data_IF_722802260893
#
_entry.id   IF_722802260893
#
_cell.length_a   1.000
_cell.length_b   1.000
_cell.length_c   1.000
_cell.angle_alpha   90.00
_cell.angle_beta   90.00
_cell.angle_gamma   90.00
#
_symmetry.space_group_name_H-M   'P 1'
#
loop_
_entity.id
_entity.type
_entity.pdbx_description
1 polymer ?
#
# COMPACT_ATOMS: atom_id res chain seq x y z
N UNK A 1 43.47 47.48 2.33
CA UNK A 1 42.21 47.42 2.67
C UNK A 1 40.97 46.67 2.02
N UNK A 2 40.75 45.66 2.83
CA UNK A 2 39.68 45.09 2.44
C UNK A 2 38.44 46.36 3.20
N UNK A 3 37.42 46.54 2.14
CA UNK A 3 36.56 47.61 2.44
C UNK A 3 35.09 47.21 3.14
N UNK A 4 34.67 48.21 4.15
CA UNK A 4 33.61 47.73 5.38
C UNK A 4 32.58 47.07 4.58
N UNK A 5 32.42 47.64 3.00
CA UNK A 5 31.29 47.03 2.29
C UNK A 5 31.54 45.18 1.71
N UNK A 6 32.71 44.84 1.54
CA UNK A 6 33.09 43.38 1.45
C UNK A 6 32.50 42.64 2.70
N UNK A 7 32.54 43.09 3.98
CA UNK A 7 32.27 42.30 4.81
C UNK A 7 31.22 42.69 5.26
N UNK A 8 29.95 43.38 4.90
CA UNK A 8 28.49 43.50 4.89
C UNK A 8 27.96 42.87 3.70
N UNK A 9 28.45 43.05 2.37
CA UNK A 9 27.78 41.96 2.02
C UNK A 9 28.13 40.70 1.86
N UNK A 10 29.35 39.80 2.72
CA UNK A 10 29.64 38.91 3.01
C UNK A 10 28.80 38.59 4.38
N UNK A 11 28.11 39.11 5.21
CA UNK A 11 27.40 39.05 5.95
C UNK A 11 26.20 38.96 5.98
N UNK A 12 25.47 39.83 4.75
CA UNK A 12 23.82 39.72 4.14
C UNK A 12 23.96 38.46 3.12
N UNK A 13 25.26 38.07 2.12
CA UNK A 13 25.09 37.07 1.80
C UNK A 13 25.30 36.00 2.89
N UNK A 14 25.57 35.77 3.64
CA UNK A 14 25.86 34.56 4.37
C UNK A 14 24.26 34.19 5.47
N UNK A 15 23.85 35.22 5.70
CA UNK A 15 22.38 35.30 6.39
C UNK A 15 21.53 35.02 5.66
N UNK A 16 21.39 35.33 4.26
CA UNK A 16 20.58 34.37 2.88
C UNK A 16 20.48 33.27 3.14
N UNK A 17 22.50 32.58 2.32
CA UNK A 17 22.80 31.25 2.82
C UNK A 17 22.17 30.51 3.86
N UNK A 18 22.16 30.97 4.80
CA UNK A 18 21.94 30.64 6.08
C UNK A 18 20.81 30.15 6.23
N UNK A 19 19.79 30.80 5.87
CA UNK A 19 18.16 30.77 5.30
C UNK A 19 17.53 30.05 4.47
N UNK A 20 18.76 29.87 3.39
CA UNK A 20 17.96 29.52 1.98
C UNK A 20 18.36 27.83 1.90
N UNK A 21 19.85 27.45 2.69
CA UNK A 21 19.97 26.03 3.03
C UNK A 21 19.23 25.28 3.76
N UNK A 22 18.85 25.47 4.63
CA UNK A 22 17.81 24.83 5.44
C UNK A 22 16.23 24.39 5.09
N UNK A 23 15.54 25.52 4.10
CA UNK A 23 14.67 25.63 3.40
C UNK A 23 14.88 24.56 2.29
N UNK A 24 15.87 24.78 1.48
CA UNK A 24 16.32 23.66 0.46
C UNK A 24 16.05 22.53 0.71
N UNK A 25 17.22 22.33 2.38
CA UNK A 25 16.84 20.58 2.51
C UNK A 25 15.53 20.16 3.19
N UNK A 26 14.78 20.81 3.54
CA UNK A 26 13.39 20.67 3.85
C UNK A 26 12.57 20.31 3.08
N UNK A 27 12.66 20.97 1.31
CA UNK A 27 12.37 20.87 0.16
C UNK A 27 12.68 19.77 -0.52
N UNK A 28 14.19 19.08 -0.33
CA UNK A 28 14.18 18.06 -0.78
C UNK A 28 13.79 16.31 -0.64
N UNK A 29 13.95 16.48 1.28
CA UNK A 29 13.11 15.71 2.13
C UNK A 29 11.84 15.33 1.81
N UNK A 30 10.91 16.63 1.51
CA UNK A 30 9.64 16.24 1.30
C UNK A 30 9.51 15.58 -0.38
N UNK A 31 10.06 16.09 -1.46
CA UNK A 31 10.38 15.61 -2.18
C UNK A 31 10.20 13.88 -2.82
N UNK A 32 11.79 13.88 -1.40
CA UNK A 32 12.19 12.43 -1.59
C UNK A 32 10.71 11.50 -0.77
N UNK A 33 10.11 12.23 0.01
CA UNK A 33 8.94 11.27 0.76
C UNK A 33 7.74 11.36 -0.06
N UNK A 34 7.47 12.19 -1.07
CA UNK A 34 6.68 12.42 -2.07
C UNK A 34 7.05 11.01 -2.77
N UNK A 35 7.94 11.15 -3.75
CA UNK A 35 8.52 10.27 -4.38
C UNK A 35 8.38 8.52 -4.04
N UNK A 36 8.55 8.39 -2.79
CA UNK A 36 8.56 7.18 -2.40
C UNK A 36 7.21 6.62 -2.13
N UNK A 37 6.54 7.68 -1.82
CA UNK A 37 4.92 7.58 -1.80
C UNK A 37 4.20 7.25 -2.81
N UNK A 38 4.92 7.71 -3.57
CA UNK A 38 4.12 7.80 -4.67
C UNK A 38 4.52 6.25 -5.73
N UNK A 39 5.99 5.61 -5.31
CA UNK A 39 6.62 4.45 -5.74
C UNK A 39 5.99 3.08 -5.08
N UNK A 40 5.48 3.51 -3.61
CA UNK A 40 4.71 2.40 -3.05
C UNK A 40 3.58 2.52 -3.53
N UNK A 41 3.24 3.32 -3.74
CA UNK A 41 1.51 3.35 -4.70
C UNK A 41 1.45 2.59 -6.10
N UNK A 42 2.36 3.24 -6.83
CA UNK A 42 2.46 2.43 -8.10
C UNK A 42 3.29 0.47 -7.67
N UNK A 43 3.62 0.43 -7.07
CA UNK A 43 3.42 -1.17 -6.56
C UNK A 43 2.48 -1.93 -5.97
N UNK A 44 1.70 -1.27 -5.37
CA UNK A 44 0.90 -1.88 -4.40
C UNK A 44 -0.43 -1.81 -5.83
N UNK A 45 -0.41 -0.69 -6.63
CA UNK A 45 -1.73 -0.82 -8.02
C UNK A 45 -0.84 -1.70 -8.38
N UNK A 46 -0.05 -2.56 -8.84
CA UNK A 46 0.65 -3.59 -9.68
C UNK A 46 -0.04 -5.00 -8.96
N UNK A 47 0.38 -4.47 -7.68
CA UNK A 47 -0.43 -6.21 -7.07
C UNK A 47 -1.98 -6.44 -7.06
N UNK A 48 -2.22 -4.92 -7.08
CA UNK A 48 -3.99 -5.15 -7.58
C UNK A 48 -4.27 -5.36 -8.45
N UNK A 49 -3.65 -4.91 -9.65
CA UNK A 49 -3.96 -5.28 -11.07
C UNK A 49 -3.36 -7.05 -11.76
N UNK A 50 -2.51 -7.49 -10.96
CA UNK A 50 -2.15 -8.27 -11.01
C UNK A 50 -3.13 -9.46 -10.91
N UNK A 51 -4.14 -9.27 -9.61
CA UNK A 51 -4.44 -10.34 -9.38
C UNK A 51 -6.07 -9.72 -9.05
N UNK A 52 -6.32 -9.08 -10.02
CA UNK A 52 -7.72 -8.24 -10.39
C UNK A 52 -8.33 -9.51 -11.53
N UNK A 53 -9.85 -10.34 -11.07
CA UNK A 53 -10.30 -11.05 -11.87
C UNK A 53 -10.72 -10.66 -13.03
N UNK A 54 -11.41 -9.25 -13.08
CA UNK A 54 -11.48 -9.13 -14.67
C UNK A 54 -10.40 -8.73 -15.62
N UNK A 55 -9.06 -8.54 -14.80
CA UNK A 55 -7.61 -8.62 -16.04
C UNK A 55 -7.05 -10.15 -16.02
N UNK A 56 -7.64 -10.93 -15.42
CA UNK A 56 -7.24 -12.76 -15.83
C UNK A 56 -8.48 -12.98 -16.67
N UNK A 57 -9.18 -12.30 -16.81
CA UNK A 57 -10.50 -13.07 -17.53
C UNK A 57 -11.36 -13.99 -16.95
N UNK A 58 -11.24 -14.36 -15.09
CA UNK A 58 -11.84 -15.15 -14.61
C UNK A 58 -12.83 -14.35 -13.99
N UNK A 59 -13.45 -13.42 -13.97
CA UNK A 59 -14.92 -12.49 -13.74
C UNK A 59 -15.70 -13.35 -14.87
N UNK A 60 -17.19 -13.87 -14.91
CA UNK A 60 -18.04 -13.77 -15.15
C UNK A 60 -19.07 -13.78 -14.69
N UNK A 61 -20.52 -13.21 -14.72
CA UNK A 61 -21.28 -12.50 -14.14
C UNK A 61 -21.44 -12.48 -12.72
N UNK A 62 -20.30 -12.22 -12.24
CA UNK A 62 -20.10 -12.06 -10.99
C UNK A 62 -19.35 -12.79 -10.24
N UNK A 63 -19.27 -13.87 -10.59
CA UNK A 63 -18.29 -15.26 -9.89
C UNK A 63 -17.19 -15.38 -10.46
N UNK A 64 -16.46 -15.80 -10.02
CA UNK A 64 -14.81 -15.93 -9.94
C UNK A 64 -15.12 -17.53 -10.58
N UNK A 65 -13.61 -17.84 -11.47
CA UNK A 65 -13.56 -18.84 -12.11
C UNK A 65 -12.44 -19.72 -12.32
N UNK A 66 -11.38 -18.83 -12.09
CA UNK A 66 -9.95 -19.02 -12.11
C UNK A 66 -9.07 -19.44 -10.89
N UNK A 67 -8.32 -20.42 -10.97
CA UNK A 67 -7.37 -20.33 -9.97
C UNK A 67 -7.50 -19.34 -8.80
N UNK A 68 -7.93 -19.84 -7.30
CA UNK A 68 -7.39 -18.81 -6.13
C UNK A 68 -5.71 -18.98 -5.92
N UNK A 69 -5.07 -17.35 -6.06
CA UNK A 69 -3.84 -17.54 -6.40
C UNK A 69 -3.67 -16.87 -4.48
N UNK A 70 -3.91 -17.91 -3.48
CA UNK A 70 -3.81 -17.23 -2.19
C UNK A 70 -2.02 -17.17 -1.55
N UNK A 71 -1.42 -18.01 -2.18
CA UNK A 71 0.18 -18.00 -1.54
C UNK A 71 1.39 -16.71 -2.30
N UNK A 72 0.24 -16.89 -3.59
CA UNK A 72 0.78 -15.32 -4.30
C UNK A 72 0.66 -14.24 -3.98
N UNK A 73 -0.73 -14.13 -3.45
CA UNK A 73 -1.15 -12.64 -3.09
C UNK A 73 -0.48 -12.84 -1.68
N UNK A 74 -0.53 -13.46 -0.42
CA UNK A 74 -0.27 -13.21 0.51
C UNK A 74 1.71 -13.26 0.44
N UNK A 75 2.55 -13.34 -0.77
CA UNK A 75 3.63 -13.17 -0.42
C UNK A 75 3.96 -11.54 -0.98
N UNK A 76 3.43 -11.63 -1.92
CA UNK A 76 3.13 -10.39 -2.79
C UNK A 76 2.69 -9.07 -1.67
N UNK A 77 1.37 -9.16 -1.08
CA UNK A 77 1.06 -8.64 0.13
C UNK A 77 2.45 -8.45 0.64
N UNK A 78 2.73 -9.26 1.56
CA UNK A 78 3.52 -9.60 2.94
C UNK A 78 4.78 -8.32 2.59
N UNK A 79 5.49 -8.71 1.01
CA UNK A 79 6.67 -8.19 0.55
C UNK A 79 6.52 -6.95 0.37
N UNK A 80 5.32 -6.58 0.03
CA UNK A 80 5.19 -4.77 0.01
C UNK A 80 4.66 -4.25 1.27
N UNK A 81 4.10 -5.19 2.54
CA UNK A 81 3.70 -4.25 3.75
C UNK A 81 5.20 -4.10 4.26
N UNK A 82 6.04 -5.08 3.86
CA UNK A 82 7.28 -5.17 4.79
C UNK A 82 8.27 -3.68 4.26
N UNK A 83 8.33 -3.56 2.85
CA UNK A 83 9.13 -2.84 2.46
C UNK A 83 8.56 -1.09 1.84
N UNK A 84 7.00 -1.46 2.25
CA UNK A 84 6.35 -0.33 2.20
C UNK A 84 5.76 0.63 2.90
N UNK A 85 5.23 -0.36 4.02
CA UNK A 85 4.17 -0.52 5.19
C UNK A 85 4.47 1.32 5.97
N UNK A 86 5.50 1.56 6.00
CA UNK A 86 5.71 2.88 6.95
C UNK A 86 5.71 4.17 6.26
N UNK A 87 5.81 3.80 4.75
CA UNK A 87 6.22 5.02 4.00
C UNK A 87 4.49 5.97 4.02
N UNK A 88 3.84 5.28 3.97
CA UNK A 88 2.30 6.59 4.09
C UNK A 88 1.98 7.12 5.98
N UNK A 89 2.91 6.82 6.66
CA UNK A 89 2.50 6.84 8.47
C UNK A 89 1.08 6.97 8.50
N UNK A 90 0.32 6.29 7.71
CA UNK A 90 -1.64 5.99 7.92
C UNK A 90 -1.70 4.92 8.51
N UNK A 91 -2.16 4.88 9.73
CA UNK A 91 -2.95 3.45 10.86
C UNK A 91 -4.09 2.93 9.97
N UNK A 92 -4.76 3.39 8.88
CA UNK A 92 -5.84 3.11 8.50
C UNK A 92 -5.32 2.29 7.07
N UNK A 93 -4.14 2.65 6.05
CA UNK A 93 -3.06 1.91 5.08
C UNK A 93 -2.54 0.86 6.11
N UNK A 94 -2.12 1.10 6.73
CA UNK A 94 -1.56 -0.39 7.76
C UNK A 94 -2.12 -1.74 8.48
N UNK A 95 -3.36 -0.77 8.88
CA UNK A 95 -4.93 -1.84 9.25
C UNK A 95 -5.29 -3.05 7.68
N UNK A 96 -5.69 -1.70 6.89
CA UNK A 96 -5.75 -2.59 5.69
C UNK A 96 -4.94 -3.48 4.74
N UNK A 97 -4.31 -3.13 5.32
CA UNK A 97 -2.89 -4.42 4.77
C UNK A 97 -2.68 -5.23 5.44
N UNK A 98 -3.17 -5.54 7.11
CA UNK A 98 -3.27 -6.43 7.76
C UNK A 98 -4.34 -7.22 7.72
N UNK A 99 -5.69 -6.79 7.38
CA UNK A 99 -6.84 -7.07 7.14
C UNK A 99 -7.05 -8.09 5.74
N UNK A 100 -6.11 -7.96 5.11
CA UNK A 100 -6.04 -8.76 3.50
C UNK A 100 -5.10 -9.95 4.20
N UNK A 101 -3.96 -9.98 4.89
CA UNK A 101 -3.35 -10.91 5.03
C UNK A 101 -3.90 -11.70 6.18
N UNK A 102 -4.84 -11.24 6.85
CA UNK A 102 -5.79 -12.03 7.91
C UNK A 102 -6.69 -12.45 6.97
N UNK A 103 -7.67 -11.92 5.96
CA UNK A 103 -8.37 -12.99 4.81
C UNK A 103 -7.50 -14.12 4.39
N UNK A 104 -6.64 -14.12 3.79
CA UNK A 104 -5.45 -14.73 3.02
C UNK A 104 -5.67 -16.38 4.24
N UNK A 105 -5.72 -16.18 5.63
CA UNK A 105 -5.84 -16.96 6.74
C UNK A 105 -6.96 -17.52 6.90
N UNK A 106 -7.49 -17.99 5.98
CA UNK A 106 -9.28 -18.64 6.25
C UNK A 106 -9.31 -19.88 7.14
N UNK A 107 -8.16 -20.70 6.94
CA UNK A 107 -7.87 -21.75 7.21
C UNK A 107 -8.23 -22.08 9.16
N UNK A 108 -7.88 -20.51 8.87
CA UNK A 108 -7.59 -20.11 10.62
C UNK A 108 -8.83 -20.22 11.32
N UNK A 109 -9.96 -19.70 10.62
CA UNK A 109 -11.24 -19.70 11.07
C UNK A 109 -11.98 -20.69 11.63
N UNK A 110 -12.65 -20.57 12.47
CA UNK A 110 -13.08 -21.82 13.33
C UNK A 110 -14.53 -22.18 12.52
N UNK A 111 -15.39 -21.95 11.53
CA UNK A 111 -16.13 -22.10 10.83
C UNK A 111 -15.80 -22.97 10.10
N UNK A 112 -14.43 -22.49 9.00
CA UNK A 112 -13.87 -23.25 8.22
C UNK A 112 -13.83 -24.81 8.66
N UNK A 113 -12.90 -24.87 9.84
CA UNK A 113 -12.40 -25.94 10.47
C UNK A 113 -13.73 -26.75 10.97
N UNK A 114 -14.30 -25.85 11.70
CA UNK A 114 -15.62 -26.90 11.64
C UNK A 114 -16.45 -27.76 10.74
N UNK A 115 -16.25 -27.05 9.22
CA UNK A 115 -16.85 -27.61 8.07
C UNK A 115 -16.07 -28.66 7.75
N UNK A 116 -14.64 -28.23 7.63
CA UNK A 116 -13.75 -29.20 6.98
C UNK A 116 -13.66 -30.55 7.75
N UNK A 117 -13.74 -30.68 9.52
CA UNK A 117 -13.67 -31.95 10.02
C UNK A 117 -14.74 -32.67 9.94
N UNK A 118 -16.06 -32.05 9.68
CA UNK A 118 -17.69 -32.89 9.49
C UNK A 118 -17.65 -33.34 8.38
N UNK A 119 -16.21 -32.90 7.06
CA UNK A 119 -16.45 -33.49 5.97
C UNK A 119 -17.54 -32.97 4.83
N UNK A 120 -17.98 -31.29 5.40
CA UNK A 120 -18.85 -31.32 4.23
C UNK A 120 -18.39 -30.34 3.42
N UNK A 121 -17.98 -30.98 2.45
CA UNK A 121 -16.73 -30.51 1.37
C UNK A 121 -17.38 -29.03 0.42
N UNK A 122 -18.97 -29.33 -0.05
CA UNK A 122 -19.55 -28.16 -0.65
C UNK A 122 -19.15 -26.81 0.26
N UNK A 123 -19.83 -27.06 1.76
CA UNK A 123 -19.72 -25.29 2.44
C UNK A 123 -18.59 -25.13 2.60
N UNK A 124 -17.59 -26.18 2.93
CA UNK A 124 -15.88 -25.90 3.26
C UNK A 124 -16.24 -24.69 1.75
N UNK A 125 -15.87 -25.17 0.27
CA UNK A 125 -15.53 -25.06 -0.60
C UNK A 125 -16.16 -23.47 -1.07
N UNK A 126 -17.23 -23.47 -0.76
CA UNK A 126 -18.27 -21.72 -0.60
C UNK A 126 -17.28 -21.13 0.15
N UNK A 127 -17.26 -21.68 1.95
CA UNK A 127 -16.25 -20.32 2.66
C UNK A 127 -15.04 -20.42 1.71
N UNK A 128 -14.49 -21.02 1.30
CA UNK A 128 -12.99 -20.55 1.15
C UNK A 128 -13.37 -19.54 -0.68
N UNK A 129 -14.02 -19.54 -1.08
CA UNK A 129 -14.53 -18.88 -2.16
C UNK A 129 -15.42 -17.50 -1.73
N UNK A 130 -15.60 -17.48 -0.71
CA UNK A 130 -16.33 -16.62 -0.13
C UNK A 130 -15.08 -15.60 0.51
N UNK A 131 -13.95 -16.07 1.06
CA UNK A 131 -13.18 -15.71 1.77
C UNK A 131 -12.52 -15.22 0.50
N UNK A 132 -11.92 -15.81 -0.37
CA UNK A 132 -11.63 -15.37 -1.75
C UNK A 132 -12.04 -13.85 -2.23
N UNK A 133 -13.19 -14.10 -2.38
CA UNK A 133 -13.99 -12.46 -2.84
C UNK A 133 -13.45 -11.72 -1.42
N UNK A 134 -13.63 -11.72 -0.07
CA UNK A 134 -13.50 -11.05 0.45
C UNK A 134 -12.06 -10.05 0.35
N UNK A 135 -11.32 -11.36 0.60
CA UNK A 135 -9.49 -10.44 0.39
C UNK A 135 -9.43 -9.63 -1.05
N UNK A 136 -10.34 -10.49 -2.48
CA UNK A 136 -9.77 -9.37 -3.32
C UNK A 136 -10.59 -7.90 -3.35
N UNK A 137 -12.00 -7.93 -2.34
CA UNK A 137 -12.11 -6.49 -2.21
C UNK A 137 -11.35 -5.71 -1.70
N UNK A 138 -10.69 -6.26 0.10
CA UNK A 138 -9.64 -5.68 0.73
C UNK A 138 -8.85 -4.99 -0.47
N UNK A 139 -7.94 -6.12 -1.18
CA UNK A 139 -7.03 -5.26 -2.18
C UNK A 139 -7.92 -4.51 -3.01
N UNK A 140 -8.83 -4.11 -3.36
CA UNK A 140 -9.08 -2.91 -3.80
C UNK A 140 -9.28 -2.18 -3.16
N UNK A 141 -10.05 -1.82 -1.65
CA UNK A 141 -10.20 -0.63 -0.55
C UNK A 141 -8.84 -0.02 -0.45
N UNK A 142 -7.64 -1.18 -0.26
CA UNK A 142 -6.77 -0.83 0.30
C UNK A 142 -5.66 0.33 -0.91
N UNK A 143 -5.99 -0.29 -2.64
CA UNK A 143 -5.46 0.80 -3.15
C UNK A 143 -5.94 1.95 -3.33
N UNK A 144 -7.53 1.93 -3.24
CA UNK A 144 -7.98 3.32 -3.42
C UNK A 144 -7.60 3.85 -2.30
N UNK A 145 -7.75 3.45 -1.16
CA UNK A 145 -7.07 4.03 -0.12
C UNK A 145 -5.64 4.73 -0.16
N UNK A 146 -4.92 4.11 -0.31
CA UNK A 146 -3.39 4.43 -0.87
C UNK A 146 -3.47 5.85 -2.31
N UNK A 147 -4.11 5.14 -3.14
CA UNK A 147 -4.20 6.36 -4.16
C UNK A 147 -4.68 7.85 -3.86
N UNK A 148 -5.97 7.45 -2.83
CA UNK A 148 -6.59 8.87 -1.99
C UNK A 148 -5.85 9.37 -1.14
N UNK A 149 -4.67 9.14 -0.05
CA UNK A 149 -4.02 9.37 0.44
C UNK A 149 -2.56 10.71 -0.31
N UNK A 150 -2.47 9.95 -1.31
CA UNK A 150 -1.04 10.81 -2.52
C UNK A 150 -2.00 12.01 -2.74
N UNK A 151 -2.90 11.90 -3.37
CA UNK A 151 -4.11 12.67 -3.91
C UNK A 151 -4.47 13.73 -2.59
N UNK A 152 -4.97 13.78 -1.46
CA UNK A 152 -5.37 14.43 -0.41
C UNK A 152 -4.27 14.95 0.34
N UNK A 153 -3.12 14.21 0.25
CA UNK A 153 -1.45 14.89 0.66
C UNK A 153 -0.77 16.35 -0.14
N UNK A 154 -1.64 16.16 -1.58
CA UNK A 154 -1.08 17.43 -2.64
C UNK A 154 -1.73 18.46 -2.57
N UNK A 155 -2.84 18.24 -1.30
CA UNK A 155 -3.23 20.03 -1.63
C UNK A 155 -2.78 20.88 -0.34
#
# INVERSE_FOLDING_TARGET
MESLASILAAFISGYFISKIEPTKSKLKKIEMLFDLRISAAREFNAIFQKYAPLNLGELHDGEIYGEKRWEEIRKDVSKYKAQNGYVFENEAIDKILDDILLSLDYSADPTYRALEANGNDTEANAFEEDSYKDTLILMEKANEMIKKYLFEEAK
#
